data_IF_647880688235
#
_entry.id   IF_647880688235
#
_cell.length_a   1.000
_cell.length_b   1.000
_cell.length_c   1.000
_cell.angle_alpha   90.00
_cell.angle_beta   90.00
_cell.angle_gamma   90.00
#
_symmetry.space_group_name_H-M   'P 1'
#
loop_
_entity.id
_entity.type
_entity.pdbx_description
1 polymer ?
#
# COMPACT_ATOMS: atom_id res chain seq x y z
N UNK A 1 12.08 5.80 2.63
CA UNK A 1 11.24 4.61 1.93
C UNK A 1 9.41 4.89 1.66
N UNK A 2 9.28 5.03 0.07
CA UNK A 2 8.19 5.41 -0.17
C UNK A 2 7.04 4.46 -0.57
N UNK A 3 5.68 4.06 -0.64
CA UNK A 3 4.79 3.64 -1.54
C UNK A 3 3.93 4.49 -2.52
N UNK A 4 4.12 3.84 -3.51
CA UNK A 4 3.54 4.27 -4.73
C UNK A 4 2.22 3.33 -4.49
N UNK A 5 1.54 4.30 -5.34
CA UNK A 5 -0.07 3.72 -5.91
C UNK A 5 -0.20 3.12 -7.10
N UNK A 6 -1.11 2.03 -6.86
CA UNK A 6 -1.40 1.28 -8.55
C UNK A 6 -1.40 2.04 -9.63
N UNK A 7 -2.61 3.53 -9.00
CA UNK A 7 -2.17 4.24 -10.45
C UNK A 7 -1.36 5.20 -10.78
N UNK A 8 -0.21 4.94 -9.70
CA UNK A 8 0.76 5.47 -9.63
C UNK A 8 0.92 7.11 -9.70
N UNK A 9 -0.27 7.44 -9.25
CA UNK A 9 -0.34 8.93 -8.64
C UNK A 9 -0.60 9.65 -7.87
N UNK A 10 -0.11 8.21 -6.78
CA UNK A 10 -0.35 9.15 -5.12
C UNK A 10 1.13 8.28 -4.87
N UNK A 11 1.95 9.22 -4.34
CA UNK A 11 3.65 8.64 -3.66
C UNK A 11 3.37 8.98 -1.79
N UNK A 12 3.66 8.15 -0.68
CA UNK A 12 3.23 8.45 0.26
C UNK A 12 4.86 7.98 0.95
N UNK A 13 5.77 8.63 1.76
CA UNK A 13 6.58 8.16 2.72
C UNK A 13 5.91 7.12 3.91
N UNK A 14 6.31 6.19 3.79
CA UNK A 14 6.28 4.99 4.50
C UNK A 14 6.34 4.97 5.82
N UNK A 15 7.17 5.83 6.50
CA UNK A 15 7.52 6.62 8.03
C UNK A 15 6.48 6.98 8.36
N UNK A 16 5.12 7.89 7.69
CA UNK A 16 4.31 8.32 8.58
C UNK A 16 3.22 7.75 8.14
N UNK A 17 3.13 6.84 7.68
CA UNK A 17 1.96 5.87 6.93
C UNK A 17 1.56 4.37 7.82
N UNK A 18 0.12 4.51 7.95
CA UNK A 18 -0.39 2.94 8.08
C UNK A 18 -0.70 2.60 7.06
N UNK A 19 -0.38 1.01 6.73
CA UNK A 19 -0.97 0.62 5.71
C UNK A 19 -1.87 -0.63 6.15
N UNK A 20 -2.99 -0.55 5.72
CA UNK A 20 -4.47 -1.37 5.81
C UNK A 20 -4.64 -2.08 4.42
N UNK A 21 -4.79 -3.14 4.75
CA UNK A 21 -5.95 -3.82 3.77
C UNK A 21 -7.52 -3.82 4.69
N UNK A 22 -8.03 -3.53 3.13
CA UNK A 22 -9.72 -3.16 3.83
C UNK A 22 -10.58 -3.82 2.65
N UNK A 23 -11.08 -5.27 2.68
CA UNK A 23 -11.62 -5.89 1.98
C UNK A 23 -10.79 -6.15 0.81
N UNK A 24 -11.38 -5.68 -0.54
CA UNK A 24 -10.72 -5.57 -1.80
C UNK A 24 -9.72 -4.41 -2.22
N UNK A 25 -9.58 -3.62 -0.90
CA UNK A 25 -8.52 -2.72 -0.98
C UNK A 25 -7.32 -2.48 -0.04
N UNK A 26 -6.22 -1.65 -0.65
CA UNK A 26 -5.34 -1.28 -0.12
C UNK A 26 -4.60 -0.13 0.03
N UNK A 27 -4.90 0.75 1.42
CA UNK A 27 -5.52 1.98 1.58
C UNK A 27 -3.85 2.79 2.78
N UNK A 28 -3.61 3.53 2.86
CA UNK A 28 -2.53 4.39 4.03
C UNK A 28 -3.41 5.16 4.51
N UNK A 29 -3.36 5.46 5.88
CA UNK A 29 -3.42 6.35 6.66
C UNK A 29 -2.14 7.29 7.45
N UNK A 30 -2.43 7.96 7.45
CA UNK A 30 -1.83 8.69 8.01
C UNK A 30 -1.90 9.61 9.18
N UNK A 31 -0.79 10.08 10.30
CA UNK A 31 -0.90 10.63 11.18
C UNK A 31 -2.34 11.76 11.70
N UNK A 32 -2.35 12.90 10.15
CA UNK A 32 -3.32 13.51 10.04
C UNK A 32 -4.92 13.45 10.34
N UNK A 33 -5.04 11.45 10.03
CA UNK A 33 -6.26 10.90 10.01
C UNK A 33 -7.00 11.35 8.35
N UNK A 34 -5.88 11.77 7.51
CA UNK A 34 -6.25 11.40 5.87
C UNK A 34 -6.45 9.87 5.68
N UNK A 35 -6.98 9.46 4.41
CA UNK A 35 -6.62 7.88 4.25
C UNK A 35 -6.64 8.37 2.31
N UNK A 36 -5.86 7.02 1.91
CA UNK A 36 -5.64 7.45 0.77
C UNK A 36 -5.53 5.80 -0.06
N UNK A 37 -6.25 5.83 -1.03
CA UNK A 37 -6.74 4.29 -1.60
C UNK A 37 -5.43 4.24 -1.98
N UNK A 38 -4.85 3.26 -1.71
CA UNK A 38 -3.83 2.66 -2.81
C UNK A 38 -3.98 2.02 -4.04
N UNK A 39 -4.95 0.81 -3.76
CA UNK A 39 -4.84 0.17 -5.05
C UNK A 39 -6.59 -0.51 -4.61
N UNK A 40 -6.91 -0.94 -5.58
CA UNK A 40 -8.47 -2.01 -5.32
C UNK A 40 -7.84 -3.35 -6.20
N UNK A 41 -8.28 -4.08 -6.22
CA UNK A 41 -8.38 -5.47 -6.57
C UNK A 41 -9.86 -6.33 -6.38
N UNK A 42 -9.26 -7.38 -7.69
CA UNK A 42 -10.99 -8.21 -7.91
C UNK A 42 -11.54 -8.92 -7.11
N UNK A 43 -10.31 -9.17 -6.03
CA UNK A 43 -11.39 -10.40 -5.05
C UNK A 43 -10.18 -9.80 -3.68
N UNK A 44 -10.67 -10.27 -2.21
CA UNK A 44 -10.17 -10.17 -1.49
C UNK A 44 -8.36 -10.85 -1.29
N UNK A 45 -8.74 -11.95 -1.79
CA UNK A 45 -7.61 -12.89 -2.12
C UNK A 45 -6.61 -12.37 -2.50
N UNK A 46 -6.51 -11.67 -3.77
CA UNK A 46 -5.83 -10.21 -5.15
C UNK A 46 -5.32 -9.60 -3.62
N UNK A 47 -5.61 -8.80 -3.21
CA UNK A 47 -5.46 -7.97 -2.01
C UNK A 47 -4.82 -8.40 -1.33
N UNK A 48 -4.94 -9.53 -0.83
CA UNK A 48 -3.79 -10.42 0.31
C UNK A 48 -3.10 -10.20 0.37
N UNK A 49 -2.79 -11.13 -1.46
CA UNK A 49 -1.55 -11.13 -1.96
C UNK A 49 -0.65 -10.06 -1.96
N UNK A 50 -0.89 -8.93 -2.64
CA UNK A 50 -0.57 -8.08 -2.55
C UNK A 50 0.17 -7.33 -1.69
N UNK A 51 -0.80 -7.65 -0.65
CA UNK A 51 -0.79 -6.52 1.02
C UNK A 51 0.39 -7.36 1.52
N UNK A 52 0.32 -8.75 1.31
CA UNK A 52 1.77 -9.45 1.56
C UNK A 52 2.98 -9.23 0.98
N UNK A 53 2.83 -9.13 -0.34
CA UNK A 53 3.95 -8.59 -0.92
C UNK A 53 4.37 -7.41 -0.84
N UNK A 54 3.80 -6.72 -0.44
CA UNK A 54 4.47 -5.14 -0.27
C UNK A 54 5.08 -5.15 0.92
N UNK A 55 4.32 -6.08 2.44
CA UNK A 55 4.86 -6.24 3.59
C UNK A 55 6.30 -7.08 3.62
N UNK A 56 6.42 -8.10 2.76
CA UNK A 56 7.79 -8.70 2.29
C UNK A 56 8.94 -7.51 1.62
N UNK A 57 8.48 -6.97 0.79
CA UNK A 57 9.74 -5.72 -0.01
C UNK A 57 9.83 -5.07 1.43
N UNK A 58 8.91 -4.19 2.40
CA UNK A 58 9.25 -3.86 3.52
C UNK A 58 10.17 -3.93 4.24
N UNK A 59 9.97 -5.16 5.01
CA UNK A 59 11.29 -6.03 5.23
C UNK A 59 12.17 -6.58 5.09
N UNK A 60 12.16 -6.01 3.53
CA UNK A 60 13.29 -6.18 2.66
C UNK A 60 14.37 -4.79 2.79
N UNK A 61 13.82 -3.76 3.42
CA UNK A 61 14.42 -2.86 3.21
C UNK A 61 14.33 -1.67 1.86
N UNK A 62 13.47 -2.61 0.68
CA UNK A 62 13.04 -1.57 -0.22
C UNK A 62 12.60 -0.17 -0.23
N UNK A 63 13.55 0.72 -0.62
CA UNK A 63 13.59 1.91 -1.06
C UNK A 63 12.19 2.67 -1.45
N UNK A 64 11.80 1.92 -2.41
CA UNK A 64 10.52 2.47 -3.25
C UNK A 64 9.95 1.01 -3.75
N UNK A 65 8.65 1.03 -3.00
CA UNK A 65 7.35 -0.35 -3.58
C UNK A 65 6.38 0.34 -4.09
N UNK A 66 6.10 -0.04 -5.86
CA UNK A 66 5.14 0.45 -6.22
C UNK A 66 3.98 -0.79 -6.27
N UNK A 67 2.76 -0.33 -5.97
CA UNK A 67 1.87 -1.39 -5.93
C UNK A 67 1.23 -2.03 -7.46
N UNK A 68 1.75 -3.40 -7.47
CA UNK A 68 0.84 -4.07 -8.64
C UNK A 68 -0.49 -3.81 -8.89
N UNK A 69 -1.38 -4.17 -10.18
CA UNK A 69 -2.53 -4.66 -10.81
C UNK A 69 -2.68 -5.52 -10.44
#
# INVERSE_FOLDING_TARGET
MRIVSQSQDISIPLEIAVLRRDGMTINAELENGKNYLLGAYESEKAAQEEFNRVNALIGAGHLNIILGS
#
